data_IF_764676391482
#
_entry.id   IF_764676391482
#
_cell.length_a   1.000
_cell.length_b   1.000
_cell.length_c   1.000
_cell.angle_alpha   90.00
_cell.angle_beta   90.00
_cell.angle_gamma   90.00
#
_symmetry.space_group_name_H-M   'P 1'
#
loop_
_entity.id
_entity.type
_entity.pdbx_description
1 polymer ?
#
# COMPACT_ATOMS: atom_id res chain seq x y z
N UNK A 1 42.48 33.34 36.47
CA UNK A 1 40.92 32.98 35.90
C UNK A 1 41.53 32.85 34.11
N UNK A 2 41.25 32.21 33.50
CA UNK A 2 41.68 31.75 31.95
C UNK A 2 40.56 32.54 31.50
N UNK A 3 40.89 33.79 30.31
CA UNK A 3 39.70 34.06 29.70
C UNK A 3 39.54 33.17 28.46
N UNK A 4 37.99 32.93 28.42
CA UNK A 4 37.63 31.96 26.94
C UNK A 4 38.03 33.36 25.54
N UNK A 5 38.27 31.73 24.96
CA UNK A 5 38.17 32.49 23.38
C UNK A 5 36.71 33.32 23.40
N UNK A 6 37.18 34.42 22.59
CA UNK A 6 35.74 34.89 21.61
C UNK A 6 35.90 34.87 20.69
N UNK A 7 34.92 34.01 20.30
CA UNK A 7 35.14 33.73 18.55
C UNK A 7 34.42 34.77 17.83
N UNK A 8 35.08 35.59 17.01
CA UNK A 8 34.94 36.17 15.38
C UNK A 8 33.29 36.44 15.19
N UNK A 9 32.29 37.62 15.50
CA UNK A 9 31.42 37.48 14.56
C UNK A 9 31.35 36.67 12.84
N UNK A 10 32.76 37.05 12.42
CA UNK A 10 32.31 37.05 10.77
C UNK A 10 32.71 34.95 10.83
N UNK A 11 33.20 33.91 12.21
CA UNK A 11 33.10 32.78 12.14
C UNK A 11 31.63 32.35 12.51
N UNK A 12 31.20 32.95 13.30
CA UNK A 12 29.51 32.58 13.24
C UNK A 12 28.95 32.76 12.10
N UNK A 13 29.33 33.80 11.14
CA UNK A 13 28.06 33.90 10.12
C UNK A 13 28.63 33.19 9.11
N UNK A 14 29.47 32.74 8.78
CA UNK A 14 30.51 32.01 8.04
C UNK A 14 29.39 30.60 8.39
N UNK A 15 29.61 29.88 9.77
CA UNK A 15 28.89 29.10 10.00
C UNK A 15 27.58 28.45 9.49
N UNK A 16 26.80 29.63 9.78
CA UNK A 16 25.77 29.71 9.86
C UNK A 16 25.25 29.13 8.50
N UNK A 17 25.85 30.43 7.76
CA UNK A 17 25.39 30.57 6.27
C UNK A 17 25.64 29.04 5.46
N UNK A 18 26.82 28.18 5.89
CA UNK A 18 27.36 27.14 5.58
C UNK A 18 26.16 26.15 6.11
N UNK A 19 25.85 26.14 7.39
CA UNK A 19 24.32 25.41 7.68
C UNK A 19 23.03 25.59 7.49
N UNK A 20 23.26 26.68 6.49
CA UNK A 20 21.50 27.24 6.00
C UNK A 20 21.99 26.16 4.60
N UNK A 21 23.04 26.56 3.90
CA UNK A 21 23.31 25.62 2.97
C UNK A 21 23.23 24.08 2.52
N UNK A 22 23.58 23.98 3.68
CA UNK A 22 23.73 22.02 3.72
C UNK A 22 21.83 21.83 3.78
N UNK A 23 21.30 22.71 4.91
CA UNK A 23 19.86 22.12 5.04
C UNK A 23 18.96 22.42 3.49
N UNK A 24 19.71 22.92 2.91
CA UNK A 24 19.13 23.69 1.67
C UNK A 24 19.11 22.23 0.70
N UNK A 25 20.59 21.89 0.55
CA UNK A 25 21.04 20.89 0.17
C UNK A 25 20.02 19.43 0.29
N UNK A 26 20.35 19.20 1.36
CA UNK A 26 19.56 17.72 2.48
C UNK A 26 18.72 17.81 1.83
N UNK A 27 17.27 18.91 2.02
CA UNK A 27 15.98 19.10 1.65
C UNK A 27 15.85 18.83 0.41
N UNK A 28 16.17 19.38 -0.49
CA UNK A 28 16.10 19.15 -2.17
C UNK A 28 16.63 17.49 -2.57
N UNK A 29 18.06 17.42 -1.93
CA UNK A 29 18.27 16.06 -2.35
C UNK A 29 16.72 15.08 -1.33
N UNK A 30 16.20 14.83 -0.73
CA UNK A 30 14.93 14.34 -0.43
C UNK A 30 14.01 14.30 -0.95
N UNK A 31 13.70 15.64 -1.80
CA UNK A 31 12.53 15.79 -2.38
C UNK A 31 13.17 14.89 -4.09
N UNK A 32 14.19 15.34 -4.51
CA UNK A 32 14.87 14.25 -5.68
C UNK A 32 14.81 13.14 -5.22
N UNK A 33 14.87 12.27 -3.94
CA UNK A 33 14.88 11.15 -4.26
C UNK A 33 13.42 10.43 -3.55
N UNK A 34 12.99 11.31 -3.21
CA UNK A 34 11.04 11.08 -3.34
C UNK A 34 10.50 11.16 -4.36
N UNK A 35 11.07 11.68 -5.39
CA UNK A 35 10.57 12.21 -6.97
C UNK A 35 10.82 10.61 -7.46
N UNK A 36 12.00 10.67 -7.84
CA UNK A 36 12.99 8.89 -7.80
C UNK A 36 12.51 7.94 -7.69
N UNK A 37 11.67 7.66 -6.35
CA UNK A 37 11.07 6.85 -5.92
C UNK A 37 9.49 7.04 -6.53
N UNK A 38 8.77 7.62 -6.52
CA UNK A 38 7.07 7.90 -7.51
C UNK A 38 7.85 7.36 -9.12
N UNK A 39 8.68 8.18 -9.63
CA UNK A 39 8.98 7.93 -10.98
C UNK A 39 9.23 6.73 -11.52
N UNK A 40 9.65 5.84 -10.77
CA UNK A 40 9.97 4.17 -10.50
C UNK A 40 8.33 3.45 -10.44
N UNK A 41 7.66 3.89 -9.29
CA UNK A 41 6.28 3.14 -9.26
C UNK A 41 5.65 3.81 -10.56
N UNK A 42 5.67 5.00 -11.27
CA UNK A 42 5.07 4.82 -12.53
C UNK A 42 5.54 4.16 -13.81
N UNK A 43 6.48 4.38 -13.78
CA UNK A 43 7.10 3.08 -14.93
C UNK A 43 6.89 1.21 -14.57
N UNK A 44 6.90 0.97 -13.32
CA UNK A 44 5.99 -0.25 -12.90
C UNK A 44 4.36 -0.06 -13.26
N UNK A 45 3.92 1.36 -13.11
CA UNK A 45 2.46 0.73 -13.29
C UNK A 45 2.38 1.15 -15.08
N UNK A 46 2.69 1.59 -15.81
CA UNK A 46 2.97 1.16 -17.12
C UNK A 46 3.29 0.14 -17.81
N UNK A 47 4.15 -0.48 -16.95
CA UNK A 47 4.76 -1.33 -17.71
C UNK A 47 3.32 -2.90 -17.82
N UNK A 48 2.61 -2.69 -15.84
CA UNK A 48 1.80 -3.73 -16.38
C UNK A 48 0.78 -3.40 -16.74
N UNK A 49 0.19 -2.13 -17.35
CA UNK A 49 -0.83 -1.93 -18.28
C UNK A 49 -0.16 -1.80 -20.39
N UNK A 50 0.81 -2.43 -20.12
CA UNK A 50 0.86 -1.79 -21.64
C UNK A 50 0.28 -3.39 -21.80
N UNK A 51 -0.46 -2.94 -23.44
CA UNK A 51 -1.34 -4.19 -24.29
C UNK A 51 -0.29 -5.36 -24.70
N UNK A 52 -0.49 -6.45 -24.37
CA UNK A 52 0.68 -7.26 -25.41
C UNK A 52 0.37 -7.13 -26.78
N UNK A 53 1.12 -6.70 -27.29
CA UNK A 53 1.49 -6.48 -28.65
C UNK A 53 1.45 -7.85 -29.39
N UNK A 54 0.20 -7.55 -30.28
CA UNK A 54 -0.57 -8.88 -31.10
C UNK A 54 0.34 -9.05 -32.02
N UNK A 55 1.74 -9.89 -31.97
CA UNK A 55 2.50 -10.58 -32.94
C UNK A 55 2.06 -12.10 -32.59
N UNK A 56 1.44 -12.79 -32.83
CA UNK A 56 1.47 -14.49 -33.24
C UNK A 56 0.32 -14.81 -32.88
N UNK A 57 -1.17 -14.57 -33.83
CA UNK A 57 -1.62 -15.64 -34.03
C UNK A 57 -2.83 -14.65 -35.67
N UNK A 58 -1.96 -14.91 -36.53
CA UNK A 58 -3.30 -15.30 -37.60
C UNK A 58 -3.35 -16.39 -38.21
N UNK A 59 -4.20 -17.04 -38.11
CA UNK A 59 -5.11 -17.94 -38.36
C UNK A 59 -6.58 -17.80 -38.37
N UNK A 60 -6.61 -17.66 -40.12
CA UNK A 60 -7.69 -17.18 -41.23
C UNK A 60 -9.27 -18.01 -40.32
N UNK A 61 -9.94 -17.27 -40.51
CA UNK A 61 -11.59 -17.73 -40.29
C UNK A 61 -13.28 -16.99 -40.72
N UNK A 62 -12.84 -16.90 -41.49
CA UNK A 62 -14.14 -15.75 -41.97
C UNK A 62 -15.83 -16.13 -41.85
N UNK A 63 -16.34 -15.31 -41.15
CA UNK A 63 -17.71 -15.03 -41.40
C UNK A 63 -18.31 -15.32 -40.22
N UNK A 64 -19.80 -14.64 -39.81
CA UNK A 64 -20.33 -13.39 -40.65
C UNK A 64 -21.01 -12.50 -39.14
N UNK A 65 -21.11 -11.32 -38.99
CA UNK A 65 -21.95 -10.49 -38.39
C UNK A 65 -23.13 -10.62 -38.33
N UNK A 66 -23.42 -10.75 -36.19
CA UNK A 66 -24.87 -10.68 -35.91
C UNK A 66 -24.34 -10.27 -34.38
N UNK A 67 -25.12 -9.42 -34.04
CA UNK A 67 -25.75 -8.76 -32.45
C UNK A 67 -24.44 -8.12 -31.99
N UNK A 68 -24.18 -7.23 -32.01
CA UNK A 68 -23.43 -6.30 -30.63
C UNK A 68 -24.48 -6.17 -29.42
N UNK A 69 -23.98 -7.05 -28.65
CA UNK A 69 -24.26 -6.77 -27.30
C UNK A 69 -23.34 -5.96 -26.39
N UNK A 70 -24.29 -5.06 -25.68
CA UNK A 70 -23.16 -3.80 -25.45
C UNK A 70 -22.02 -4.47 -24.46
N UNK A 71 -21.03 -5.02 -24.64
CA UNK A 71 -20.08 -5.62 -23.94
C UNK A 71 -19.65 -4.46 -22.63
N UNK A 72 -19.99 -4.60 -21.49
CA UNK A 72 -19.73 -4.11 -20.24
C UNK A 72 -18.28 -3.91 -20.31
N UNK A 73 -17.73 -2.54 -19.85
CA UNK A 73 -15.91 -2.41 -19.90
C UNK A 73 -15.40 -3.42 -19.37
N UNK A 74 -14.77 -4.44 -19.83
CA UNK A 74 -14.00 -5.54 -19.51
C UNK A 74 -12.81 -4.46 -18.74
N UNK A 75 -13.01 -4.23 -17.06
CA UNK A 75 -11.25 -3.75 -16.42
C UNK A 75 -10.35 -4.47 -16.72
N UNK A 76 -9.90 -3.66 -17.83
CA UNK A 76 -8.58 -4.77 -18.43
C UNK A 76 -7.55 -5.14 -16.98
N UNK A 77 -7.56 -6.66 -16.52
CA UNK A 77 -6.25 -6.80 -15.82
C UNK A 77 -4.87 -6.84 -16.17
N UNK A 78 -4.45 -6.02 -15.28
CA UNK A 78 -2.84 -5.94 -15.20
C UNK A 78 -1.96 -7.53 -15.55
N UNK A 79 -1.22 -7.17 -16.79
CA UNK A 79 -0.26 -8.15 -16.59
C UNK A 79 1.30 -8.07 -15.75
N UNK A 80 0.95 -9.04 -14.91
CA UNK A 80 2.03 -9.01 -13.26
C UNK A 80 2.85 -9.83 -14.00
N UNK A 81 2.93 -10.33 -14.79
CA UNK A 81 4.04 -11.59 -15.07
C UNK A 81 5.66 -10.75 -15.38
N UNK A 82 5.74 -10.13 -15.57
CA UNK A 82 6.96 -9.31 -15.86
C UNK A 82 7.42 -8.64 -14.69
N UNK A 83 6.33 -8.59 -13.39
CA UNK A 83 7.15 -8.01 -12.33
C UNK A 83 7.75 -9.78 -11.77
N UNK A 84 7.21 -10.31 -11.53
CA UNK A 84 7.41 -11.69 -11.20
C UNK A 84 8.64 -12.23 -11.31
N UNK A 85 8.69 -12.00 -13.03
CA UNK A 85 10.31 -11.93 -13.21
C UNK A 85 11.12 -11.20 -13.03
N UNK A 86 11.01 -10.17 -12.59
CA UNK A 86 11.98 -9.01 -12.06
C UNK A 86 12.30 -8.96 -10.42
N UNK A 87 11.60 -9.73 -10.25
CA UNK A 87 11.33 -10.11 -8.60
C UNK A 87 10.10 -10.51 -7.96
N UNK A 88 11.30 -12.15 -7.58
CA UNK A 88 10.37 -12.51 -7.27
C UNK A 88 9.46 -12.55 -5.95
N UNK A 89 10.25 -11.68 -4.76
CA UNK A 89 9.11 -11.26 -4.08
C UNK A 89 7.68 -10.57 -4.28
N UNK A 90 8.40 -9.88 -5.39
CA UNK A 90 6.42 -9.65 -5.52
C UNK A 90 5.93 -10.91 -6.09
N UNK A 91 4.07 -10.81 -5.15
CA UNK A 91 3.00 -11.03 -5.15
C UNK A 91 1.77 -11.15 -5.37
N UNK A 92 2.07 -9.60 -5.95
CA UNK A 92 0.84 -8.95 -6.70
C UNK A 92 1.16 -7.49 -6.80
N UNK A 93 -0.21 -6.42 -6.79
CA UNK A 93 0.01 -5.22 -6.90
C UNK A 93 -1.76 -4.66 -5.81
N UNK A 94 -1.44 -3.84 -5.29
CA UNK A 94 -2.59 -3.48 -4.49
C UNK A 94 -3.27 -2.25 -5.30
N UNK A 95 -4.23 -1.71 -5.66
CA UNK A 95 -4.77 -0.85 -5.69
C UNK A 95 -6.27 -0.06 -4.71
N UNK A 96 -6.63 1.46 -4.98
CA UNK A 96 -7.38 2.04 -4.26
C UNK A 96 -8.00 2.37 -5.15
N UNK A 97 -9.19 2.41 -5.99
CA UNK A 97 -8.92 3.01 -7.14
C UNK A 97 -9.91 4.27 -7.03
N UNK A 98 -9.03 5.68 -7.23
CA UNK A 98 -9.09 6.86 -7.87
C UNK A 98 -8.28 7.73 -6.51
N UNK A 99 -7.72 6.90 -5.69
CA UNK A 99 -6.47 7.37 -4.80
C UNK A 99 -5.10 7.17 -5.04
N UNK A 100 -4.37 7.29 -4.04
CA UNK A 100 -2.91 7.53 -4.53
C UNK A 100 -2.35 5.94 -3.96
N UNK A 101 -3.09 5.32 -3.77
CA UNK A 101 -2.54 3.74 -3.56
C UNK A 101 -2.60 2.84 -4.75
N UNK A 102 -1.41 2.52 -5.42
CA UNK A 102 -1.45 1.94 -6.14
C UNK A 102 -0.28 1.36 -6.75
N UNK A 103 0.39 0.27 -6.40
CA UNK A 103 1.41 -0.33 -6.04
C UNK A 103 1.42 -1.96 -5.82
N UNK A 104 2.95 -2.52 -6.80
CA UNK A 104 3.02 -3.61 -6.41
C UNK A 104 3.41 -3.87 -4.64
N UNK A 105 2.88 -5.20 -4.58
CA UNK A 105 2.69 -5.93 -2.88
C UNK A 105 4.20 -6.59 -3.19
N UNK A 106 4.68 -6.91 -2.46
CA UNK A 106 6.01 -7.49 -1.69
C UNK A 106 5.63 -7.97 -0.71
N UNK A 107 6.21 -9.31 -1.01
CA UNK A 107 6.63 -10.65 0.48
C UNK A 107 7.48 -11.04 0.86
N UNK A 108 8.16 -11.33 2.00
CA UNK A 108 9.21 -12.22 2.27
C UNK A 108 8.47 -13.09 3.86
N UNK A 109 9.42 -13.84 4.00
CA UNK A 109 8.86 -14.84 5.10
C UNK A 109 9.95 -14.35 6.15
N UNK A 110 11.31 -14.86 5.41
CA UNK A 110 12.76 -14.53 6.40
C UNK A 110 13.44 -13.16 6.92
N UNK A 111 12.70 -11.57 6.13
CA UNK A 111 12.90 -10.49 6.37
C UNK A 111 11.69 -9.99 6.41
N UNK A 112 10.59 -9.78 7.33
CA UNK A 112 9.37 -9.27 6.92
C UNK A 112 9.32 -8.03 6.41
N UNK A 113 10.67 -7.59 6.85
CA UNK A 113 10.49 -5.46 7.00
C UNK A 113 11.27 -5.39 5.91
N UNK A 114 12.14 -6.55 4.96
CA UNK A 114 12.81 -5.65 4.00
C UNK A 114 12.38 -4.80 2.77
N UNK A 115 10.93 -4.65 2.67
CA UNK A 115 10.94 -3.78 1.55
C UNK A 115 10.16 -2.40 2.69
N UNK A 116 10.14 -2.53 3.90
CA UNK A 116 10.18 -1.36 4.75
C UNK A 116 10.71 0.41 4.39
N UNK A 117 12.23 -0.32 3.68
CA UNK A 117 13.46 0.50 3.22
C UNK A 117 13.81 0.39 2.01
N UNK A 118 12.97 -0.38 1.08
CA UNK A 118 13.84 -0.81 -0.42
C UNK A 118 12.79 -0.51 -1.08
N UNK A 119 13.26 0.10 -2.38
CA UNK A 119 11.78 -0.32 -3.56
C UNK A 119 12.08 -1.74 -3.75
N UNK A 120 11.42 -1.68 -4.86
CA UNK A 120 10.93 -3.04 -5.68
C UNK A 120 12.28 -3.94 -6.65
N UNK A 121 13.40 -2.78 -6.84
CA UNK A 121 14.74 -3.43 -6.73
C UNK A 121 15.68 -3.43 -6.16
N UNK A 122 15.15 -3.64 -4.57
CA UNK A 122 15.93 -4.36 -3.43
C UNK A 122 16.71 -2.77 -3.16
N UNK A 123 16.97 -1.91 -3.82
CA UNK A 123 17.82 -0.59 -3.40
C UNK A 123 16.94 0.32 -2.45
N UNK A 124 18.02 1.09 -1.82
CA UNK A 124 17.45 1.63 -0.76
C UNK A 124 16.41 2.73 -0.98
N UNK A 125 15.39 2.97 -0.26
CA UNK A 125 13.92 4.01 -0.35
C UNK A 125 13.97 4.40 0.68
N UNK A 126 13.39 5.79 0.97
CA UNK A 126 12.65 6.09 2.38
C UNK A 126 11.65 6.08 1.88
N UNK A 127 10.36 5.88 1.17
CA UNK A 127 9.27 5.53 0.94
C UNK A 127 8.85 3.94 0.69
N UNK A 128 9.67 2.75 0.69
CA UNK A 128 9.57 1.92 0.74
C UNK A 128 9.00 0.98 0.23
N UNK A 129 8.51 -0.01 -0.24
CA UNK A 129 7.12 -0.57 -1.06
C UNK A 129 5.94 -1.43 -0.11
N UNK A 130 4.64 -1.33 -0.24
CA UNK A 130 3.74 -1.88 0.45
C UNK A 130 4.45 -3.77 0.41
N UNK A 131 3.94 -3.89 1.76
CA UNK A 131 4.34 -5.44 1.80
C UNK A 131 3.32 -6.34 2.89
N UNK A 132 3.07 -7.52 2.20
CA UNK A 132 2.68 -8.12 2.89
C UNK A 132 3.14 -8.47 4.78
N UNK A 133 2.35 -8.55 5.72
CA UNK A 133 3.09 -9.80 6.64
C UNK A 133 3.62 -10.93 6.70
N UNK A 134 5.14 -10.80 7.01
CA UNK A 134 5.78 -12.07 6.95
C UNK A 134 5.24 -13.58 7.24
N UNK A 135 4.63 -13.15 8.02
CA UNK A 135 3.48 -14.29 8.90
C UNK A 135 2.23 -14.83 7.95
N UNK A 136 2.40 -13.79 7.02
CA UNK A 136 0.55 -14.29 6.08
C UNK A 136 1.22 -15.34 5.05
N UNK A 137 0.29 -16.05 4.43
CA UNK A 137 -0.02 -16.01 2.95
C UNK A 137 -0.95 -15.92 2.07
N UNK A 138 -0.91 -15.85 0.85
CA UNK A 138 -2.47 -15.60 0.09
C UNK A 138 -3.73 -16.09 0.46
N UNK A 139 -3.45 -17.41 1.41
CA UNK A 139 -4.69 -18.09 2.34
C UNK A 139 -4.87 -17.58 3.24
N UNK A 140 -4.24 -16.96 3.60
CA UNK A 140 -4.46 -16.15 5.30
C UNK A 140 -6.02 -15.93 5.56
N UNK A 141 -6.44 -16.04 6.24
CA UNK A 141 -8.19 -15.46 6.76
C UNK A 141 -7.45 -14.03 6.49
N UNK A 142 -6.98 -13.17 7.14
CA UNK A 142 -6.19 -11.86 7.18
C UNK A 142 -4.87 -11.64 6.81
N UNK A 143 -5.18 -11.07 5.30
CA UNK A 143 -4.01 -10.63 4.41
C UNK A 143 -3.07 -9.32 5.01
N UNK A 144 -2.92 -8.98 6.05
CA UNK A 144 -2.14 -7.61 6.59
C UNK A 144 -1.07 -6.99 5.94
N UNK A 145 -1.36 -6.24 4.98
CA UNK A 145 -0.52 -5.11 4.43
C UNK A 145 -0.02 -4.11 4.88
N UNK A 146 1.58 -3.86 4.95
CA UNK A 146 2.43 -2.29 5.37
C UNK A 146 2.45 -1.33 4.61
N UNK A 147 2.50 -0.89 4.59
CA UNK A 147 3.18 0.65 4.25
C UNK A 147 3.44 1.59 5.18
N UNK A 148 4.01 2.75 4.34
CA UNK A 148 4.54 4.11 4.61
C UNK A 148 3.58 5.19 5.05
N UNK A 149 3.13 5.98 5.98
CA UNK A 149 2.57 6.95 6.22
C UNK A 149 3.36 8.22 5.40
N UNK A 150 2.96 8.73 4.16
CA UNK A 150 4.27 9.34 3.62
C UNK A 150 3.21 10.85 3.65
N UNK A 151 4.08 12.05 4.08
CA UNK A 151 3.68 13.18 4.39
C UNK A 151 3.13 14.07 2.82
N UNK A 152 3.65 13.74 1.83
CA UNK A 152 2.89 14.14 0.17
C UNK A 152 1.96 13.17 0.04
N UNK A 153 1.28 12.34 0.75
CA UNK A 153 0.55 11.32 0.63
C UNK A 153 0.36 10.77 -0.50
N UNK A 154 1.98 9.68 -0.74
CA UNK A 154 2.00 8.64 -1.32
C UNK A 154 2.11 7.51 -0.62
N UNK A 155 2.46 6.41 -0.80
CA UNK A 155 2.51 4.93 -0.07
C UNK A 155 0.97 4.52 0.41
N UNK A 156 1.23 4.38 1.68
CA UNK A 156 -0.19 4.73 2.67
C UNK A 156 -0.56 6.07 3.33
N UNK A 157 -0.12 6.79 2.62
CA UNK A 157 -0.35 8.26 3.30
C UNK A 157 -1.70 8.94 3.08
N UNK A 158 -2.51 8.41 1.72
CA UNK A 158 -3.53 8.59 1.76
C UNK A 158 -4.48 8.38 2.46
N UNK A 159 -4.10 7.23 3.15
CA UNK A 159 -5.14 6.31 4.24
C UNK A 159 -5.78 7.01 5.40
N UNK A 160 -4.85 8.01 5.51
CA UNK A 160 -5.62 9.27 6.72
C UNK A 160 -7.09 9.52 6.55
N UNK A 161 -7.13 9.81 5.15
CA UNK A 161 -8.62 10.79 4.35
C UNK A 161 -9.52 9.28 5.21
N UNK A 162 -9.28 8.08 5.03
CA UNK A 162 -10.19 7.55 5.74
C UNK A 162 -10.92 7.54 7.24
N UNK A 163 -10.63 8.83 7.70
CA UNK A 163 -10.93 9.18 8.90
C UNK A 163 -12.31 9.91 8.70
N UNK A 164 -12.38 10.34 7.65
CA UNK A 164 -13.85 10.63 7.32
C UNK A 164 -14.47 9.86 6.42
N UNK A 165 -15.58 9.88 7.17
CA UNK A 165 -16.69 8.78 6.01
C UNK A 165 -17.13 9.06 4.92
N UNK A 166 -16.88 10.33 4.66
CA UNK A 166 -17.29 10.93 2.93
C UNK A 166 -15.89 10.64 1.80
N UNK A 167 -14.91 9.83 2.64
CA UNK A 167 -13.83 9.91 2.04
C UNK A 167 -14.07 7.75 1.26
N UNK A 168 -14.30 7.43 2.48
CA UNK A 168 -14.71 6.19 2.11
C UNK A 168 -16.13 6.25 1.50
N UNK A 169 -16.74 6.83 0.82
CA UNK A 169 -17.98 6.66 0.22
C UNK A 169 -17.87 6.88 -1.02
N UNK A 170 -17.00 8.00 -1.50
CA UNK A 170 -16.03 7.68 -2.21
C UNK A 170 -14.86 6.44 -2.78
N UNK A 171 -14.32 5.91 -2.21
CA UNK A 171 -13.29 4.97 -2.08
C UNK A 171 -13.64 3.61 -1.12
N UNK A 172 -15.21 2.90 -1.67
CA UNK A 172 -15.49 1.75 -0.50
C UNK A 172 -14.65 0.47 -0.76
N UNK A 173 -13.92 0.06 -1.25
CA UNK A 173 -13.53 -1.01 -1.87
C UNK A 173 -11.90 -0.91 -2.60
N UNK A 174 -11.03 -1.92 -1.68
CA UNK A 174 -9.61 -2.44 -2.46
C UNK A 174 -9.51 -3.19 -3.19
N UNK A 175 -8.68 -3.03 -4.48
CA UNK A 175 -8.11 -4.60 -5.50
C UNK A 175 -6.94 -5.02 -5.09
N UNK A 176 -6.97 -5.91 -4.98
CA UNK A 176 -5.49 -6.70 -4.89
C UNK A 176 -5.56 -8.02 -6.40
N UNK A 177 -4.60 -7.69 -7.13
CA UNK A 177 -4.28 -8.80 -8.40
C UNK A 177 -2.82 -9.82 -7.83
N UNK A 178 -2.88 -10.73 -8.27
CA UNK A 178 -2.09 -11.66 -7.77
C UNK A 178 -2.01 -12.41 -9.00
N UNK A 179 -0.78 -13.67 -9.49
CA UNK A 179 -0.99 -14.63 -10.29
C UNK A 179 -2.13 -15.46 -10.51
N UNK A 180 -3.07 -15.40 -8.90
CA UNK A 180 -4.42 -16.13 -9.27
C UNK A 180 -5.65 -15.84 -9.82
N UNK A 181 -5.36 -14.37 -10.11
CA UNK A 181 -6.60 -13.16 -10.56
C UNK A 181 -6.76 -12.01 -9.79
N UNK A 182 -7.34 -10.95 -10.35
CA UNK A 182 -8.02 -9.84 -9.73
C UNK A 182 -8.77 -10.10 -8.39
N UNK A 183 -8.59 -9.95 -7.27
CA UNK A 183 -10.28 -9.78 -5.98
C UNK A 183 -10.01 -8.32 -5.34
N UNK A 184 -11.90 -8.78 -5.00
CA UNK A 184 -12.20 -7.01 -4.82
C UNK A 184 -12.77 -7.58 -3.50
N UNK A 185 -12.22 -6.60 -2.43
CA UNK A 185 -12.24 -6.19 -1.00
C UNK A 185 -12.87 -4.57 -1.01
N UNK A 186 -14.01 -5.18 0.11
CA UNK A 186 -15.43 -4.16 0.75
C UNK A 186 -15.02 -3.96 1.45
N UNK A 187 -14.47 -2.35 1.95
CA UNK A 187 -13.87 -1.54 2.97
C UNK A 187 -15.45 -1.61 4.15
N UNK A 188 -15.11 -2.67 5.56
CA UNK A 188 -16.36 -2.81 6.47
C UNK A 188 -15.95 -1.92 7.87
N UNK A 189 -14.26 -2.01 7.97
CA UNK A 189 -13.85 -1.13 9.26
C UNK A 189 -13.00 -0.06 8.70
N UNK A 190 -12.65 0.89 9.40
CA UNK A 190 -11.38 1.71 10.09
C UNK A 190 -11.26 2.31 11.06
N UNK A 191 -10.02 1.42 11.52
CA UNK A 191 -9.48 1.58 13.28
C UNK A 191 -8.60 2.29 13.20
N UNK A 192 -8.57 2.76 14.52
CA UNK A 192 -7.44 3.41 15.06
C UNK A 192 -6.80 2.75 16.44
N UNK A 193 -5.67 1.84 16.49
CA UNK A 193 -5.09 0.66 17.50
C UNK A 193 -3.75 1.08 17.40
N UNK A 194 -3.07 0.73 18.52
CA UNK A 194 -1.67 0.41 18.60
C UNK A 194 -0.93 -0.37 18.06
N UNK A 195 0.52 -0.74 17.86
CA UNK A 195 1.29 -0.97 17.27
C UNK A 195 0.83 -2.87 17.26
N UNK A 196 1.09 -2.78 19.58
CA UNK A 196 0.42 -4.43 19.53
C UNK A 196 -1.12 -4.66 19.95
N UNK A 197 -1.75 -4.01 19.14
CA UNK A 197 -3.56 -4.36 19.03
C UNK A 197 -3.43 -5.96 18.69
N UNK A 198 -4.48 -6.81 19.33
CA UNK A 198 -4.45 -7.64 19.35
C UNK A 198 -5.38 -8.51 17.70
N UNK A 199 -4.90 -7.42 16.88
CA UNK A 199 -5.93 -7.69 15.72
C UNK A 199 -4.54 -8.46 14.68
N UNK A 200 -3.41 -7.02 15.17
CA UNK A 200 -2.46 -7.69 14.11
C UNK A 200 -1.83 -9.67 14.35
N UNK A 201 -2.67 -10.02 15.82
CA UNK A 201 -2.18 -11.71 15.61
C UNK A 201 -3.82 -12.56 14.65
N UNK A 202 -4.70 -11.83 14.43
CA UNK A 202 -5.45 -12.31 13.61
C UNK A 202 -4.92 -12.50 12.40
N UNK A 203 -4.50 -13.97 11.75
CA UNK A 203 -3.98 -14.69 10.49
C UNK A 203 -5.08 -15.35 9.74
N UNK A 204 -5.21 -16.12 10.91
CA UNK A 204 -5.86 -18.12 10.83
C UNK A 204 -6.93 -17.42 11.51
N UNK A 205 -8.19 -18.44 11.24
CA UNK A 205 -9.38 -18.43 11.81
C UNK A 205 -9.42 -19.93 11.52
N UNK A 206 -9.94 -20.75 12.64
CA UNK A 206 -10.30 -21.96 12.97
C UNK A 206 -11.90 -22.56 12.76
N UNK A 207 -12.65 -21.32 13.46
CA UNK A 207 -13.71 -21.45 14.22
C UNK A 207 -14.85 -20.06 13.70
N UNK A 208 -15.93 -20.36 13.29
CA UNK A 208 -16.85 -18.93 12.73
C UNK A 208 -17.17 -18.30 14.25
N UNK A 209 -17.04 -19.12 15.60
CA UNK A 209 -17.88 -17.83 16.45
C UNK A 209 -16.07 -17.33 16.40
N UNK A 210 -15.00 -17.73 16.41
CA UNK A 210 -13.19 -16.85 16.17
C UNK A 210 -13.54 -15.78 15.24
N UNK A 211 -13.91 -16.09 14.12
CA UNK A 211 -14.29 -14.90 13.11
C UNK A 211 -14.92 -13.97 13.38
N UNK A 212 -16.87 -14.17 14.40
CA UNK A 212 -17.53 -13.46 14.18
C UNK A 212 -16.99 -12.37 15.26
N UNK A 213 -16.10 -13.30 16.53
CA UNK A 213 -15.61 -12.21 17.86
C UNK A 213 -14.52 -11.24 17.29
N UNK A 214 -13.49 -11.43 15.63
CA UNK A 214 -13.04 -10.73 15.61
C UNK A 214 -13.36 -9.24 14.68
N UNK A 215 -14.74 -10.09 13.66
CA UNK A 215 -15.32 -8.93 12.94
C UNK A 215 -16.14 -7.85 14.24
N UNK A 216 -16.53 -9.00 15.35
CA UNK A 216 -17.27 -7.29 16.35
C UNK A 216 -16.60 -6.77 16.78
N UNK A 217 -15.32 -6.84 17.15
CA UNK A 217 -13.62 -6.08 17.63
C UNK A 217 -13.84 -5.20 16.36
N UNK A 218 -13.77 -6.09 15.35
CA UNK A 218 -13.71 -4.57 14.43
C UNK A 218 -14.55 -3.42 13.73
N UNK A 219 -15.50 -4.12 14.47
CA UNK A 219 -16.99 -3.02 13.80
C UNK A 219 -17.17 -2.12 15.29
N UNK A 220 -16.87 -2.35 16.42
CA UNK A 220 -16.70 -1.38 17.84
C UNK A 220 -15.65 -0.83 17.99
N UNK A 221 -14.42 -0.90 17.37
CA UNK A 221 -13.46 0.26 17.15
C UNK A 221 -13.38 0.71 15.92
N UNK A 222 -14.42 0.53 15.19
CA UNK A 222 -14.50 1.56 14.07
C UNK A 222 -15.36 2.88 14.26
N UNK A 223 -13.98 3.81 12.99
CA UNK A 223 -14.12 5.29 13.96
C UNK A 223 -15.85 5.54 13.31
N UNK A 224 -16.37 4.86 12.56
CA UNK A 224 -18.15 4.96 11.74
C UNK A 224 -18.89 3.77 11.13
N UNK A 225 -19.65 3.36 11.18
CA UNK A 225 -20.31 2.45 10.57
C UNK A 225 -20.59 2.48 9.15
N UNK A 226 -19.90 1.18 8.37
CA UNK A 226 -20.28 0.80 6.97
C UNK A 226 -21.25 0.38 6.50
N UNK A 227 -22.22 -0.55 7.46
CA UNK A 227 -23.12 -1.01 7.12
C UNK A 227 -23.08 -2.36 6.93
N UNK A 228 -21.61 -2.83 6.04
CA UNK A 228 -21.23 -3.99 5.91
C UNK A 228 -20.74 -4.83 7.03
N UNK A 229 -21.07 -5.99 6.91
CA UNK A 229 -21.06 -6.95 7.81
C UNK A 229 -20.52 -9.14 7.31
N UNK A 230 -18.74 -8.68 7.63
CA UNK A 230 -18.44 -9.95 6.73
C UNK A 230 -18.93 -11.13 7.16
N UNK A 231 -19.03 -12.46 6.22
CA UNK A 231 -19.27 -13.41 7.01
C UNK A 231 -18.20 -15.06 6.78
N UNK A 232 -18.82 -15.55 8.05
CA UNK A 232 -17.22 -16.36 7.91
C UNK A 232 -17.33 -17.50 6.49
N UNK A 233 -16.09 -17.10 6.66
CA UNK A 233 -14.96 -17.85 5.11
C UNK A 233 -15.05 -16.74 4.15
N UNK A 234 -15.02 -15.32 4.94
CA UNK A 234 -14.88 -14.35 3.82
C UNK A 234 -13.36 -14.27 4.05
N UNK A 235 -12.54 -14.08 3.35
CA UNK A 235 -11.19 -13.42 3.40
C UNK A 235 -11.30 -12.03 3.80
N UNK A 236 -10.34 -11.70 4.63
CA UNK A 236 -9.90 -10.24 5.15
C UNK A 236 -8.73 -9.80 4.45
N UNK A 237 -8.74 -8.15 4.29
CA UNK A 237 -7.62 -7.39 3.89
C UNK A 237 -7.37 -6.56 4.70
N UNK A 238 -6.49 -6.19 5.44
CA UNK A 238 -5.78 -4.98 6.44
C UNK A 238 -5.09 -4.28 5.93
N UNK A 239 -5.09 -3.00 5.32
CA UNK A 239 -4.19 -2.06 5.46
C UNK A 239 -3.45 -1.34 6.29
N UNK A 240 -2.34 -1.23 6.92
CA UNK A 240 -1.82 -0.64 7.94
C UNK A 240 -1.09 0.32 7.63
N UNK A 241 -0.84 1.36 8.88
CA UNK A 241 0.20 2.63 8.64
C UNK A 241 0.15 3.48 9.55
N UNK A 242 1.00 3.56 9.75
CA UNK A 242 1.51 4.81 11.07
C UNK A 242 0.54 5.64 11.52
N UNK A 243 -0.33 6.17 12.03
CA UNK A 243 -1.15 7.64 12.55
C UNK A 243 -0.57 8.07 14.06
N UNK A 244 -0.58 9.54 13.50
CA UNK A 244 -0.52 9.92 15.07
C UNK A 244 1.23 10.97 14.53
N UNK A 245 1.88 10.84 15.90
CA UNK A 245 3.12 11.96 16.18
C UNK A 245 4.09 10.59 15.57
N UNK A 246 4.90 11.22 14.60
CA UNK A 246 6.21 10.50 13.73
C UNK A 246 6.86 9.61 14.98
N UNK A 247 6.84 8.20 14.87
CA UNK A 247 7.48 7.49 15.46
C UNK A 247 6.71 6.80 16.68
N UNK A 248 5.52 7.32 16.67
CA UNK A 248 4.50 6.91 17.87
C UNK A 248 4.06 5.44 17.74
N UNK A 249 3.14 4.98 18.58
CA UNK A 249 2.92 3.25 18.31
C UNK A 249 1.26 3.43 17.64
N UNK A 250 0.89 4.51 17.63
CA UNK A 250 -0.55 4.66 16.83
C UNK A 250 -0.21 3.82 15.39
N UNK A 251 -1.49 3.03 15.31
CA UNK A 251 -1.63 2.88 13.72
C UNK A 251 -3.30 3.31 13.34
N UNK A 252 -3.24 3.21 11.50
CA UNK A 252 -4.81 3.30 11.08
C UNK A 252 -4.99 2.04 10.79
N UNK A 253 -5.97 1.19 10.78
CA UNK A 253 -6.34 0.37 9.96
C UNK A 253 -7.09 0.57 8.81
N UNK A 254 -7.41 -0.10 7.51
CA UNK A 254 -8.36 -0.27 6.56
C UNK A 254 -8.74 -1.47 6.51
N UNK A 255 -9.78 -2.29 6.79
CA UNK A 255 -10.37 -3.49 6.86
C UNK A 255 -11.34 -3.66 5.91
N UNK A 256 -10.82 -4.72 5.13
CA UNK A 256 -12.24 -4.76 3.85
C UNK A 256 -12.55 -6.80 4.09
N UNK A 257 -12.88 -6.72 3.38
CA UNK A 257 -13.50 -7.88 3.23
C UNK A 257 -13.86 -8.39 1.85
N UNK A 258 -13.56 -9.61 1.03
CA UNK A 258 -13.41 -10.58 0.26
C UNK A 258 -14.82 -10.32 -0.34
N UNK A 259 -15.05 -10.30 -1.16
CA UNK A 259 -16.09 -9.74 -2.24
C UNK A 259 -16.69 -10.34 -3.89
N UNK A 260 -15.63 -10.30 -4.37
CA UNK A 260 -15.45 -11.19 -5.61
C UNK A 260 -13.74 -11.52 -5.90
#
# INVERSE_FOLDING_TARGET
>A
MKKKPKIPRAVIGTVLVFVVLLSVFMAGHDLWRQKQAQDTFEDLADLVTAPEDPEESQAESSAPEEFAEAQEPQEEQRNLSLLFEQNADCIGWICIPGTAVDYPLMHTTEDSEKYLRKDFYGAYSINGVPFLDGRCSLESANLIIYGHNMKNGTMFGSLKNYTDASYYAEHPTIELETAAGKALYTIFSVMKVQKEDAWYRFLTVDTETDFLHQIRYARECALYDTGIIPTYGQQLLTLSTCYGSSGGDGRLLIVAAKTE
#
